data_IF_328202773059
#
_entry.id   IF_328202773059
#
_cell.length_a   1.000
_cell.length_b   1.000
_cell.length_c   1.000
_cell.angle_alpha   90.00
_cell.angle_beta   90.00
_cell.angle_gamma   90.00
#
_symmetry.space_group_name_H-M   'P 1'
#
loop_
_entity.id
_entity.type
_entity.pdbx_description
1 polymer ?
#
# COMPACT_ATOMS: atom_id res chain seq x y z
N UNK A 1 21.01 -25.51 -6.61
CA UNK A 1 21.80 -26.34 -6.63
C UNK A 1 22.88 -26.46 -7.60
N UNK A 2 24.02 -26.51 -7.07
CA UNK A 2 25.06 -26.67 -7.94
C UNK A 2 25.11 -28.28 -8.75
N UNK A 3 25.46 -28.48 -10.06
CA UNK A 3 25.77 -29.73 -10.85
C UNK A 3 26.08 -31.17 -9.45
N UNK A 4 27.11 -30.61 -8.55
CA UNK A 4 27.72 -31.40 -7.85
C UNK A 4 26.63 -31.88 -6.29
N UNK A 5 25.70 -31.25 -6.58
CA UNK A 5 24.57 -31.27 -5.35
C UNK A 5 25.15 -30.27 -4.13
N UNK A 6 26.25 -29.41 -4.05
CA UNK A 6 26.40 -28.43 -3.30
C UNK A 6 25.18 -27.64 -3.34
N UNK A 7 24.85 -26.93 -2.42
CA UNK A 7 23.60 -26.15 -2.01
C UNK A 7 24.33 -24.49 -2.28
N UNK A 8 23.83 -23.82 -3.43
CA UNK A 8 23.98 -22.34 -3.82
C UNK A 8 23.67 -21.35 -3.11
N UNK A 9 22.18 -21.55 -2.80
CA UNK A 9 21.11 -20.95 -1.85
C UNK A 9 20.36 -21.79 -1.36
N UNK A 10 19.43 -21.17 -0.18
CA UNK A 10 18.69 -22.07 0.41
C UNK A 10 17.70 -21.47 -0.43
N UNK A 11 17.06 -20.85 -0.77
CA UNK A 11 15.83 -20.27 -1.16
C UNK A 11 15.91 -19.18 -2.62
N UNK A 12 15.57 -19.33 -3.85
CA UNK A 12 16.16 -18.37 -4.92
C UNK A 12 15.12 -17.54 -4.73
N UNK A 13 15.72 -15.85 -4.80
CA UNK A 13 15.44 -14.73 -4.29
C UNK A 13 14.82 -15.02 -2.84
N UNK A 14 15.49 -13.77 -2.21
CA UNK A 14 15.39 -14.18 -0.25
C UNK A 14 13.66 -13.80 -0.60
N UNK A 15 12.96 -13.29 -1.15
CA UNK A 15 11.70 -12.72 -1.01
C UNK A 15 10.61 -13.86 -1.75
N UNK A 16 10.98 -14.93 -2.90
CA UNK A 16 10.03 -16.30 -2.86
C UNK A 16 9.39 -15.66 -4.49
N UNK A 17 9.96 -14.63 -4.93
CA UNK A 17 9.10 -13.98 -6.04
C UNK A 17 10.12 -14.47 -7.41
N UNK A 18 9.02 -15.00 -8.41
CA UNK A 18 10.07 -14.70 -9.67
C UNK A 18 9.91 -14.17 -10.60
N UNK A 19 11.47 -13.67 -10.52
CA UNK A 19 11.62 -12.53 -11.59
C UNK A 19 11.15 -12.26 -12.79
N UNK A 20 9.97 -13.25 -13.53
CA UNK A 20 9.65 -13.16 -14.51
C UNK A 20 8.55 -12.74 -14.26
N UNK A 21 7.54 -12.24 -12.96
CA UNK A 21 6.35 -11.77 -12.55
C UNK A 21 6.25 -10.47 -12.16
N UNK A 22 7.72 -10.11 -12.09
CA UNK A 22 7.80 -8.69 -11.40
C UNK A 22 7.21 -7.61 -12.48
N UNK A 23 6.22 -7.10 -12.42
CA UNK A 23 5.45 -5.95 -12.94
C UNK A 23 6.58 -4.25 -12.83
N UNK A 24 7.26 -4.76 -11.98
CA UNK A 24 7.72 -3.09 -12.06
C UNK A 24 9.12 -3.21 -11.57
N UNK A 25 10.15 -2.75 -11.26
CA UNK A 25 11.63 -2.09 -11.51
C UNK A 25 12.00 -3.33 -9.94
N UNK A 26 11.99 -4.96 -9.66
CA UNK A 26 12.19 -5.20 -8.56
C UNK A 26 11.28 -4.96 -7.44
N UNK A 27 10.10 -4.59 -8.17
CA UNK A 27 8.69 -4.52 -7.70
C UNK A 27 7.89 -5.62 -7.93
N UNK A 28 6.97 -6.59 -7.21
CA UNK A 28 5.91 -7.58 -7.89
C UNK A 28 4.38 -6.55 -8.28
N UNK A 29 4.32 -5.68 -8.29
CA UNK A 29 3.53 -4.84 -8.66
C UNK A 29 3.62 -3.16 -8.92
N UNK A 30 3.21 -2.99 -10.76
CA UNK A 30 3.15 -1.41 -10.87
C UNK A 30 1.83 -1.07 -10.72
N UNK A 31 2.17 -0.22 -9.46
CA UNK A 31 0.95 0.18 -8.70
C UNK A 31 0.37 1.44 -9.49
N UNK A 32 0.89 2.42 -10.39
CA UNK A 32 0.70 3.12 -11.01
C UNK A 32 -0.35 2.53 -12.18
N UNK A 33 0.19 1.60 -12.74
CA UNK A 33 -0.22 1.12 -13.88
C UNK A 33 -1.86 0.47 -13.86
N UNK A 34 -1.52 -0.37 -12.35
CA UNK A 34 -3.14 -1.00 -11.67
C UNK A 34 -4.32 0.11 -11.06
N UNK A 35 -3.63 1.13 -10.74
CA UNK A 35 -4.76 2.54 -10.37
C UNK A 35 -5.18 2.87 -11.46
N UNK A 36 -4.37 2.83 -12.50
CA UNK A 36 -5.19 3.26 -13.25
C UNK A 36 -5.99 2.90 -14.08
N UNK A 37 -6.39 1.48 -14.12
CA UNK A 37 -6.95 0.37 -14.72
C UNK A 37 -8.01 0.39 -13.81
N UNK A 38 -7.77 -0.19 -12.55
CA UNK A 38 -8.65 0.04 -11.63
C UNK A 38 -9.90 1.68 -11.90
N UNK A 39 -9.23 2.60 -11.81
CA UNK A 39 -10.27 3.77 -12.13
C UNK A 39 -10.88 4.20 -13.17
N UNK A 40 -10.16 3.24 -14.02
CA UNK A 40 -11.09 3.15 -15.49
C UNK A 40 -11.96 2.54 -15.28
N UNK A 41 -11.96 1.17 -14.59
CA UNK A 41 -13.19 0.43 -14.59
C UNK A 41 -13.83 0.51 -13.65
N UNK A 42 -14.15 1.53 -12.88
CA UNK A 42 -14.92 1.71 -11.65
C UNK A 42 -15.19 3.30 -11.39
N UNK A 43 -15.08 3.95 -12.60
CA UNK A 43 -14.99 5.54 -12.82
C UNK A 43 -16.62 5.64 -12.62
N UNK A 44 -17.67 6.13 -11.49
CA UNK A 44 -18.95 6.28 -12.07
C UNK A 44 -18.59 7.84 -11.25
N UNK A 45 -19.86 8.62 -12.05
CA UNK A 45 -20.40 10.18 -11.84
C UNK A 45 -20.85 10.25 -10.23
N UNK A 46 -22.19 9.37 -10.04
CA UNK A 46 -22.68 9.42 -8.93
C UNK A 46 -22.09 8.85 -7.59
N UNK A 47 -20.93 8.20 -7.79
CA UNK A 47 -20.43 7.86 -6.63
C UNK A 47 -19.36 8.77 -6.13
N UNK A 48 -19.83 8.71 -4.76
CA UNK A 48 -18.88 10.08 -4.04
C UNK A 48 -17.46 9.68 -3.50
N UNK A 49 -16.98 10.99 -3.86
CA UNK A 49 -15.36 10.65 -3.55
C UNK A 49 -15.03 10.99 -2.24
N UNK A 50 -14.35 10.23 -1.64
CA UNK A 50 -13.40 9.17 -0.46
C UNK A 50 -12.54 11.15 -0.29
N UNK A 51 -12.58 11.25 1.16
CA UNK A 51 -11.78 11.89 1.86
C UNK A 51 -10.37 11.55 1.88
N UNK A 52 -8.99 12.24 1.81
CA UNK A 52 -7.88 11.68 2.35
C UNK A 52 -7.90 10.61 3.57
N UNK A 53 -8.80 11.22 4.52
CA UNK A 53 -8.52 10.52 5.80
C UNK A 53 -9.52 9.07 6.10
N UNK A 54 -10.63 9.27 5.03
CA UNK A 54 -11.39 7.39 4.90
C UNK A 54 -10.41 7.04 4.17
N UNK A 55 -9.61 7.41 2.96
CA UNK A 55 -8.38 6.77 1.94
C UNK A 55 -7.53 5.97 3.33
N UNK A 56 -7.14 6.72 4.12
CA UNK A 56 -6.18 6.42 4.72
C UNK A 56 -6.51 4.82 6.01
N UNK A 57 -8.19 5.43 6.62
CA UNK A 57 -8.74 4.63 7.17
C UNK A 57 -8.93 2.91 6.62
N UNK A 58 -9.54 3.35 5.50
CA UNK A 58 -10.10 2.26 4.67
C UNK A 58 -9.03 1.24 4.32
N UNK A 59 -7.28 2.08 3.91
CA UNK A 59 -6.05 1.15 3.74
C UNK A 59 -6.05 0.18 5.26
N UNK A 60 -6.04 1.43 6.21
CA UNK A 60 -5.22 0.21 6.86
C UNK A 60 -6.59 -0.79 7.80
N UNK A 61 -7.55 -0.83 7.46
CA UNK A 61 -8.68 -1.56 8.00
C UNK A 61 -8.23 -2.57 6.80
N UNK A 62 -8.00 -2.77 5.41
CA UNK A 62 -7.93 -4.00 4.86
C UNK A 62 -6.60 -4.83 4.90
N UNK A 63 -4.93 -3.81 5.14
CA UNK A 63 -3.95 -3.96 5.26
C UNK A 63 -4.05 -4.75 6.90
N UNK A 64 -4.86 -4.50 8.05
CA UNK A 64 -4.88 -5.02 8.71
C UNK A 64 -5.02 -6.47 9.46
N UNK A 65 -5.96 -6.73 8.29
CA UNK A 65 -6.00 -8.16 7.57
C UNK A 65 -4.64 -9.17 7.75
N UNK A 66 -3.99 -8.77 6.80
CA UNK A 66 -2.86 -8.76 6.04
C UNK A 66 -1.49 -8.74 7.08
N UNK A 67 -1.44 -7.94 7.79
CA UNK A 67 -1.08 -7.63 9.14
C UNK A 67 -0.66 -8.94 9.89
N UNK A 68 -2.05 -9.26 10.38
CA UNK A 68 -2.15 -10.43 11.47
C UNK A 68 -2.21 -11.72 10.92
N UNK A 69 -1.68 -11.90 9.52
CA UNK A 69 -1.28 -13.12 8.96
C UNK A 69 0.50 -13.16 8.93
N UNK A 70 1.20 -12.08 9.44
CA UNK A 70 2.43 -12.19 9.30
C UNK A 70 3.03 -11.37 11.23
N UNK A 71 2.40 -11.98 12.20
CA UNK A 71 3.04 -11.26 13.16
C UNK A 71 4.38 -11.82 13.93
N UNK A 72 4.91 -10.78 14.53
CA UNK A 72 6.20 -10.53 14.42
C UNK A 72 6.95 -11.55 15.76
N UNK A 73 7.67 -12.48 15.89
CA UNK A 73 8.05 -13.20 17.23
C UNK A 73 9.47 -13.15 17.21
N UNK A 74 9.43 -13.13 18.91
CA UNK A 74 11.31 -13.70 18.73
C UNK A 74 11.76 -14.85 18.44
N UNK A 75 12.82 -14.92 18.20
CA UNK A 75 13.85 -16.53 17.95
C UNK A 75 13.83 -16.93 18.89
N UNK A 76 14.34 -16.42 20.22
CA UNK A 76 14.70 -17.15 21.22
C UNK A 76 13.64 -17.71 22.14
N UNK A 77 12.50 -16.47 22.03
CA UNK A 77 11.47 -16.85 23.28
C UNK A 77 9.76 -17.35 23.37
N UNK A 78 10.00 -17.48 21.44
CA UNK A 78 8.74 -17.16 20.40
C UNK A 78 7.47 -15.97 21.87
N UNK A 79 8.31 -14.52 22.21
CA UNK A 79 7.77 -13.73 22.38
C UNK A 79 6.88 -12.79 21.45
N UNK A 80 5.60 -12.13 21.43
CA UNK A 80 4.96 -11.01 20.56
C UNK A 80 5.88 -10.04 20.38
N UNK A 81 5.96 -9.23 19.46
CA UNK A 81 7.29 -8.35 19.64
C UNK A 81 6.75 -7.12 18.18
N UNK A 82 6.76 -5.79 18.68
CA UNK A 82 6.39 -5.20 17.95
C UNK A 82 6.37 -5.28 16.61
N UNK A 83 5.43 -4.96 15.24
CA UNK A 83 5.10 -5.34 14.02
C UNK A 83 6.30 -4.81 13.15
N UNK A 84 6.70 -3.26 13.63
CA UNK A 84 7.88 -2.93 13.17
C UNK A 84 8.97 -2.90 13.50
N UNK A 85 9.59 -3.61 14.71
CA UNK A 85 10.94 -4.18 14.91
C UNK A 85 11.99 -4.27 13.89
N UNK A 86 12.59 -3.40 13.96
CA UNK A 86 13.51 -3.80 12.80
C UNK A 86 15.19 -4.08 13.65
N UNK A 87 14.99 -4.57 14.78
CA UNK A 87 16.45 -5.44 15.52
C UNK A 87 16.73 -6.72 15.01
N UNK A 88 17.86 -6.79 14.85
CA UNK A 88 18.41 -7.97 14.65
C UNK A 88 17.87 -9.47 15.05
N UNK A 89 17.26 -9.47 16.28
CA UNK A 89 16.20 -10.13 16.69
C UNK A 89 15.08 -10.31 16.48
N UNK A 90 14.21 -9.06 16.13
CA UNK A 90 13.22 -9.33 15.46
C UNK A 90 13.08 -9.56 13.98
N UNK A 91 13.82 -9.78 13.12
CA UNK A 91 14.58 -10.58 11.65
C UNK A 91 13.91 -11.86 11.54
N UNK A 92 12.48 -11.97 10.75
CA UNK A 92 12.22 -13.15 10.24
C UNK A 92 12.17 -13.93 8.96
N UNK A 93 11.42 -14.85 9.10
CA UNK A 93 11.24 -15.01 7.27
C UNK A 93 9.64 -14.22 6.18
N UNK A 94 9.68 -13.28 7.12
CA UNK A 94 8.75 -12.65 6.91
C UNK A 94 8.65 -11.25 6.41
N UNK A 95 10.11 -10.81 6.32
CA UNK A 95 10.29 -9.10 5.68
C UNK A 95 9.89 -8.67 4.44
N UNK A 96 10.46 -9.94 3.99
CA UNK A 96 9.80 -9.66 2.36
C UNK A 96 7.90 -8.92 2.18
N UNK A 97 7.52 -9.80 2.92
CA UNK A 97 6.10 -10.06 3.21
C UNK A 97 5.52 -8.17 3.69
N UNK A 98 6.17 -8.34 5.03
CA UNK A 98 6.27 -7.46 6.01
C UNK A 98 5.83 -5.79 5.19
N UNK A 99 7.58 -5.94 4.62
CA UNK A 99 8.07 -5.06 3.62
C UNK A 99 7.21 -4.41 2.56
N UNK A 100 6.66 -5.30 1.49
CA UNK A 100 5.28 -4.92 0.79
C UNK A 100 3.82 -4.43 1.17
N UNK A 101 3.63 -4.93 2.37
CA UNK A 101 2.24 -4.41 2.91
C UNK A 101 2.92 -3.00 2.90
N UNK A 102 3.70 -2.50 3.67
CA UNK A 102 4.52 -1.19 3.77
C UNK A 102 5.13 -0.20 2.38
N UNK A 103 4.92 -0.87 1.42
CA UNK A 103 5.00 -0.35 0.01
C UNK A 103 3.57 -0.20 -0.35
N UNK A 104 2.34 -0.95 -0.58
CA UNK A 104 1.19 -1.07 -0.69
C UNK A 104 0.85 0.83 0.85
N UNK A 105 0.73 0.58 1.99
CA UNK A 105 1.04 1.90 2.31
C UNK A 105 1.21 3.10 2.14
N UNK A 106 2.41 3.08 1.85
CA UNK A 106 3.29 4.28 1.34
C UNK A 106 2.68 4.93 -0.13
N UNK A 107 2.73 3.53 -1.20
CA UNK A 107 1.77 4.05 -2.68
C UNK A 107 0.40 4.49 -1.95
N UNK A 108 -0.36 4.23 -1.30
CA UNK A 108 -2.13 5.07 -0.90
C UNK A 108 -1.79 6.27 -0.15
N UNK A 109 -0.79 6.22 0.69
CA UNK A 109 -0.25 7.64 1.78
C UNK A 109 0.13 8.19 0.37
N UNK A 110 0.44 8.15 -0.24
CA UNK A 110 1.19 9.46 -1.68
C UNK A 110 0.11 9.62 -2.80
N UNK A 111 -1.32 8.67 -2.62
CA UNK A 111 -2.48 9.20 -3.17
C UNK A 111 -3.28 10.30 -2.79
N UNK A 112 -3.16 9.74 -1.16
CA UNK A 112 -4.12 10.46 0.13
C UNK A 112 -3.45 12.28 0.35
N UNK A 113 -2.60 12.02 0.23
CA UNK A 113 -1.08 13.46 0.48
C UNK A 113 -1.67 14.12 -1.02
N UNK A 114 -2.01 13.96 -2.16
CA UNK A 114 -1.70 14.56 -3.65
C UNK A 114 -3.47 14.84 -3.30
N UNK A 115 -4.45 14.34 -2.81
CA UNK A 115 -5.62 14.94 -2.95
C UNK A 115 -6.01 15.99 -1.53
N UNK A 116 -5.05 15.86 -0.33
CA UNK A 116 -4.86 16.84 0.21
C UNK A 116 -4.61 18.43 -0.30
N UNK A 117 -3.60 17.86 -1.30
CA UNK A 117 -2.86 18.91 -1.40
C UNK A 117 -4.18 19.55 -2.78
N UNK A 118 -4.70 18.51 -3.58
CA UNK A 118 -5.58 19.30 -4.30
C UNK A 118 -6.32 19.73 -3.91
N UNK A 119 -7.61 19.64 -2.24
CA UNK A 119 -8.70 19.87 -1.86
C UNK A 119 -8.07 21.48 -1.22
N UNK A 120 -6.64 21.32 -0.61
CA UNK A 120 -6.34 22.48 -0.07
C UNK A 120 -6.35 23.85 -1.59
N UNK A 121 -5.79 23.37 -2.40
CA UNK A 121 -5.80 24.31 -3.53
C UNK A 121 -7.34 24.57 -3.93
N UNK A 122 -8.13 23.72 -4.23
CA UNK A 122 -9.74 24.03 -4.74
C UNK A 122 -10.19 25.23 -3.76
N UNK A 123 -9.75 24.86 -2.70
CA UNK A 123 -10.63 25.90 -1.55
C UNK A 123 -10.82 25.15 0.00
N UNK A 124 -10.51 23.59 0.54
CA UNK A 124 -10.59 23.17 1.29
C UNK A 124 -9.32 23.76 2.38
N UNK A 125 -10.51 24.05 3.90
CA UNK A 125 -9.37 23.75 5.17
C UNK A 125 -10.44 22.54 5.97
N UNK A 126 -9.18 21.34 5.69
CA UNK A 126 -9.19 19.67 6.60
C UNK A 126 -10.29 19.45 5.77
N UNK A 127 -11.55 19.32 5.92
CA UNK A 127 -12.38 18.70 5.45
C UNK A 127 -13.50 19.91 5.33
N UNK A 128 -13.34 21.24 5.58
CA UNK A 128 -14.28 22.35 5.16
C UNK A 128 -14.53 22.77 4.10
N UNK A 129 -15.23 22.77 2.76
CA UNK A 129 -15.16 23.57 2.28
C UNK A 129 -15.39 25.21 2.39
N UNK A 130 -14.47 25.88 2.14
CA UNK A 130 -14.65 27.51 1.83
C UNK A 130 -15.24 27.86 0.79
N UNK A 131 -15.06 27.23 -0.22
CA UNK A 131 -16.37 27.87 -1.69
C UNK A 131 -16.62 26.47 -2.13
N UNK A 132 -18.15 27.05 -2.18
CA UNK A 132 -19.71 26.14 -2.93
C UNK A 132 -19.21 25.19 -4.14
N UNK A 133 -18.23 25.71 -4.65
CA UNK A 133 -17.51 24.76 -5.97
C UNK A 133 -16.02 24.11 -5.68
N UNK A 134 -15.80 24.18 -4.48
CA UNK A 134 -14.43 22.93 -4.18
C UNK A 134 -14.48 22.15 -4.78
N UNK A 135 -15.55 21.60 -4.38
CA UNK A 135 -15.47 19.94 -4.26
C UNK A 135 -15.65 19.53 -5.64
N UNK A 136 -16.66 20.20 -6.69
CA UNK A 136 -16.00 20.22 -8.11
C UNK A 136 -14.93 20.26 -9.03
N UNK A 137 -13.73 21.26 -8.50
CA UNK A 137 -12.93 21.13 -8.72
C UNK A 137 -11.44 20.13 -8.36
N UNK A 138 -12.17 19.58 -7.30
CA UNK A 138 -11.43 18.69 -6.43
C UNK A 138 -11.73 17.30 -7.34
N UNK A 139 -12.98 16.87 -7.59
CA UNK A 139 -13.81 15.62 -8.20
C UNK A 139 -12.64 15.90 -9.91
N UNK A 140 -12.65 17.23 -10.37
CA UNK A 140 -12.24 17.13 -11.79
C UNK A 140 -10.74 16.93 -11.96
N UNK A 141 -10.26 16.42 -10.82
CA UNK A 141 -8.22 17.12 -10.93
C UNK A 141 -8.08 15.54 -10.22
N UNK A 142 -9.12 14.76 -9.26
CA UNK A 142 -8.35 13.72 -8.08
C UNK A 142 -9.54 13.44 -7.62
N UNK A 143 -10.34 12.61 -8.14
CA UNK A 143 -11.40 11.57 -7.51
C UNK A 143 -10.88 10.45 -7.35
N UNK A 144 -11.32 9.88 -5.61
CA UNK A 144 -10.97 8.23 -5.50
C UNK A 144 -11.87 8.20 -5.08
N UNK A 145 -12.91 6.55 -5.05
CA UNK A 145 -13.95 6.02 -4.75
C UNK A 145 -13.39 5.04 -3.83
N UNK A 146 -14.58 4.16 -3.25
CA UNK A 146 -14.57 3.03 -2.16
C UNK A 146 -14.36 1.76 -3.24
N UNK A 147 -14.92 1.75 -4.20
CA UNK A 147 -14.63 0.77 -5.84
C UNK A 147 -13.90 0.51 -6.16
N UNK A 148 -12.69 1.75 -6.10
CA UNK A 148 -11.22 1.76 -7.17
C UNK A 148 -10.22 1.52 -6.30
N UNK A 149 -10.75 0.98 -4.85
CA UNK A 149 -9.70 0.40 -3.62
C UNK A 149 -9.81 -0.10 -3.05
#
# INVERSE_FOLDING_TARGET
>A
RTSGGGIVQFQFGADKLDPVDMEGSAEPVNFKRTWSHAETLTWDNEEAAMTPSEIRAFCDSMLAVERRRFPRHGLAYGEKLDYEDTTDYGIDEHEGARRFLKTIENHVEGLASKLEKVRKLAGFDGDKMLRATAQDHADRTAKVTATTL
#
